data_IF_229598193460
#
_entry.id   IF_229598193460
#
_cell.length_a   1.000
_cell.length_b   1.000
_cell.length_c   1.000
_cell.angle_alpha   90.00
_cell.angle_beta   90.00
_cell.angle_gamma   90.00
#
_symmetry.space_group_name_H-M   'P 1'
#
loop_
_entity.id
_entity.type
_entity.pdbx_description
1 polymer ?
#
# COMPACT_ATOMS: atom_id res chain seq x y z
N UNK A 1 -16.65 -2.55 -8.64
CA UNK A 1 -16.12 -0.99 -9.78
C UNK A 1 -15.07 -1.69 -10.13
N UNK A 2 -14.36 -0.69 -11.44
CA UNK A 2 -12.80 -1.42 -12.09
C UNK A 2 -12.30 -0.02 -11.15
N UNK A 3 -10.90 -0.76 -10.94
CA UNK A 3 -10.18 0.19 -10.32
C UNK A 3 -9.72 1.17 -11.15
N UNK A 4 -10.44 2.37 -10.62
CA UNK A 4 -9.96 3.88 -11.50
C UNK A 4 -8.50 3.83 -11.61
N UNK A 5 -8.26 4.80 -12.56
CA UNK A 5 -6.78 5.38 -13.14
C UNK A 5 -6.44 5.86 -11.73
N UNK A 6 -6.06 5.11 -10.97
CA UNK A 6 -5.55 6.12 -9.94
C UNK A 6 -3.97 6.55 -9.74
N UNK A 7 -4.31 7.72 -9.99
CA UNK A 7 -3.04 8.91 -9.92
C UNK A 7 -1.83 8.53 -8.46
N UNK A 8 -0.30 9.20 -8.59
CA UNK A 8 0.15 8.86 -7.54
C UNK A 8 -0.26 10.12 -6.32
N UNK A 9 -1.16 10.61 -6.07
CA UNK A 9 -1.89 11.56 -5.18
C UNK A 9 -2.52 10.31 -4.65
N UNK A 10 -3.65 9.62 -5.04
CA UNK A 10 -4.44 8.44 -4.64
C UNK A 10 -3.70 7.59 -4.01
N UNK A 11 -2.54 7.13 -4.68
CA UNK A 11 -1.93 5.74 -4.02
C UNK A 11 -1.15 6.67 -2.56
N UNK A 12 -0.43 7.75 -2.79
CA UNK A 12 -0.37 8.45 -1.14
C UNK A 12 -1.18 8.17 -0.16
N UNK A 13 -2.41 8.27 -0.45
CA UNK A 13 -3.30 8.44 0.27
C UNK A 13 -3.77 6.77 0.72
N UNK A 14 -3.69 6.03 -0.05
CA UNK A 14 -4.09 4.72 0.18
C UNK A 14 -2.89 4.37 1.32
N UNK A 15 -1.76 4.51 0.93
CA UNK A 15 -0.49 4.27 1.50
C UNK A 15 -0.76 4.47 2.91
N UNK A 16 -0.93 6.04 3.33
CA UNK A 16 -0.80 6.66 4.52
C UNK A 16 -2.17 5.93 5.04
N UNK A 17 -3.17 6.10 4.97
CA UNK A 17 -4.78 5.18 5.88
C UNK A 17 -3.68 3.63 6.03
N UNK A 18 -3.68 3.27 5.18
CA UNK A 18 -2.63 1.85 5.85
C UNK A 18 -2.06 1.62 6.34
N UNK A 19 -0.77 2.33 6.27
CA UNK A 19 0.10 2.76 7.05
C UNK A 19 -0.28 2.83 8.84
N UNK A 20 -1.39 4.03 8.83
CA UNK A 20 -1.45 4.79 10.19
C UNK A 20 -2.36 3.89 10.71
N UNK A 21 -3.48 3.30 9.74
CA UNK A 21 -4.45 2.00 10.63
C UNK A 21 -3.98 0.86 11.21
N UNK A 22 -2.83 0.52 10.02
CA UNK A 22 -2.22 -0.71 11.14
C UNK A 22 -1.41 -0.57 12.16
N UNK A 23 -0.55 0.63 12.02
CA UNK A 23 0.45 0.73 13.35
C UNK A 23 -0.46 0.89 14.84
N UNK A 24 -1.66 1.57 14.55
CA UNK A 24 -2.47 2.09 15.90
C UNK A 24 -2.67 0.85 16.73
N UNK A 25 -3.24 -0.24 16.44
CA UNK A 25 -3.60 -1.15 16.59
C UNK A 25 -3.44 -2.74 16.23
N UNK A 26 -2.68 -3.63 17.45
CA UNK A 26 -2.58 -4.89 17.02
C UNK A 26 -3.84 -6.07 16.29
N UNK A 27 -3.91 -6.03 14.89
CA UNK A 27 -5.14 -6.54 14.31
C UNK A 27 -5.37 -7.79 14.51
N UNK A 28 -4.28 -8.65 15.08
CA UNK A 28 -4.11 -9.92 15.33
C UNK A 28 -5.13 -10.38 16.74
N UNK A 29 -5.34 -9.34 17.08
CA UNK A 29 -5.80 -9.62 18.66
C UNK A 29 -7.07 -9.58 18.92
N UNK A 30 -7.66 -9.43 20.20
CA UNK A 30 -9.23 -9.84 20.62
C UNK A 30 -9.80 -7.69 20.65
N UNK A 31 -10.48 -7.34 20.71
CA UNK A 31 -11.39 -6.33 21.16
C UNK A 31 -10.66 -5.31 22.43
N UNK A 32 -10.24 -6.54 23.67
CA UNK A 32 -9.92 -6.09 25.05
C UNK A 32 -8.38 -6.39 24.87
N UNK A 33 -7.71 -6.22 23.97
CA UNK A 33 -5.95 -6.26 23.65
C UNK A 33 -5.59 -5.07 23.56
N UNK A 34 -5.14 -4.30 24.40
CA UNK A 34 -4.72 -2.89 24.20
C UNK A 34 -3.13 -2.41 23.50
N UNK A 35 -2.46 -3.93 22.93
CA UNK A 35 -1.53 -3.57 22.86
C UNK A 35 -1.58 -2.78 21.18
N UNK A 36 -0.42 -1.55 21.07
CA UNK A 36 -0.13 -1.34 19.72
C UNK A 36 0.73 -2.54 18.83
N UNK A 37 0.32 -2.27 17.69
CA UNK A 37 0.82 -3.22 16.55
C UNK A 37 2.71 -2.65 16.73
N UNK A 38 3.03 -3.93 16.29
CA UNK A 38 4.53 -3.62 16.04
C UNK A 38 4.57 -2.50 14.83
N UNK A 39 5.65 -1.70 14.81
CA UNK A 39 5.73 -0.76 13.92
C UNK A 39 6.07 -0.78 12.53
N UNK A 40 5.04 -0.37 11.41
CA UNK A 40 4.98 -0.37 10.23
C UNK A 40 5.57 0.96 9.76
N UNK A 41 6.94 1.09 8.91
CA UNK A 41 7.41 2.04 9.06
C UNK A 41 7.01 2.43 7.72
N UNK A 42 6.80 2.02 6.19
CA UNK A 42 6.11 1.78 5.12
C UNK A 42 5.49 1.30 4.33
N UNK A 43 4.40 2.07 3.49
CA UNK A 43 3.31 1.31 2.81
C UNK A 43 3.94 2.02 1.64
N UNK A 44 3.93 1.36 0.33
CA UNK A 44 4.36 1.94 -0.59
C UNK A 44 2.96 1.08 -1.59
N UNK A 45 2.41 1.60 -2.52
CA UNK A 45 1.04 1.39 -3.95
C UNK A 45 2.01 1.59 -4.69
N UNK A 46 0.69 0.34 -6.04
CA UNK A 46 1.69 0.68 -6.90
C UNK A 46 -0.02 0.36 -8.13
N UNK A 47 -0.35 1.00 -8.91
CA UNK A 47 -1.20 1.18 -10.12
C UNK A 47 -0.74 0.43 -11.37
N UNK A 48 -0.92 -0.94 -11.69
CA UNK A 48 -0.52 -1.50 -13.15
C UNK A 48 -2.06 -1.89 -13.73
N UNK A 49 -1.98 -0.96 -14.74
CA UNK A 49 -3.64 -0.79 -14.85
C UNK A 49 -4.77 -1.40 -14.10
N UNK A 50 -5.58 -1.94 -14.09
CA UNK A 50 -7.07 -2.38 -13.36
C UNK A 50 -6.45 -3.04 -11.67
N UNK A 51 -5.13 -3.11 -11.58
CA UNK A 51 -4.82 -3.53 -10.34
C UNK A 51 -4.05 -3.00 -9.48
N UNK A 52 -4.03 -3.31 -7.80
CA UNK A 52 -3.35 -2.70 -6.78
C UNK A 52 -2.07 -3.68 -6.27
N UNK A 53 -0.83 -3.08 -5.98
CA UNK A 53 0.05 -3.34 -5.73
C UNK A 53 0.67 -3.28 -4.35
N UNK A 54 0.57 -3.81 -3.36
CA UNK A 54 0.88 -2.86 -2.14
C UNK A 54 2.38 -4.18 -1.53
N UNK A 55 3.40 -2.69 -1.21
CA UNK A 55 4.83 -3.45 -0.93
C UNK A 55 4.80 -2.83 0.72
N UNK A 56 5.45 -3.40 1.60
CA UNK A 56 6.09 -3.18 2.97
C UNK A 56 7.35 -3.54 3.11
N UNK A 57 7.83 -2.47 4.26
CA UNK A 57 9.35 -3.28 4.29
C UNK A 57 9.09 -4.76 5.13
N UNK A 58 10.71 -5.41 4.95
CA UNK A 58 10.66 -6.43 5.46
C UNK A 58 10.41 -6.73 6.82
N UNK A 59 9.13 -7.70 6.58
CA UNK A 59 8.34 -8.61 8.19
C UNK A 59 7.08 -7.53 8.18
N UNK A 60 6.72 -6.41 7.42
CA UNK A 60 5.79 -5.71 8.11
C UNK A 60 4.45 -5.94 7.02
N UNK A 61 4.78 -6.77 5.98
CA UNK A 61 3.38 -7.05 4.89
C UNK A 61 2.41 -7.97 5.46
N UNK A 62 2.68 -8.80 6.84
CA UNK A 62 2.09 -9.62 7.56
C UNK A 62 1.26 -8.68 8.31
N UNK A 63 1.20 -7.72 9.09
CA UNK A 63 0.49 -7.00 9.76
C UNK A 63 -0.37 -6.22 8.82
N UNK A 64 -0.21 -5.39 7.54
CA UNK A 64 -0.76 -5.17 6.91
C UNK A 64 -2.03 -5.94 6.49
N UNK A 65 -1.58 -7.11 6.28
CA UNK A 65 -2.29 -8.64 5.67
C UNK A 65 -3.57 -8.65 6.95
N UNK A 66 -2.84 -8.73 7.89
CA UNK A 66 -4.12 -9.30 9.68
C UNK A 66 -5.10 -7.92 9.79
N UNK A 67 -4.79 -6.92 9.12
CA UNK A 67 -5.52 -5.26 9.46
C UNK A 67 -6.25 -5.29 8.12
N UNK A 68 -6.12 -5.74 6.79
CA UNK A 68 -7.30 -6.67 5.85
C UNK A 68 -8.04 -7.24 5.75
N UNK A 69 -7.40 -8.51 6.28
CA UNK A 69 -8.15 -9.56 6.90
C UNK A 69 -8.96 -9.11 8.29
N UNK A 70 -8.65 -8.32 9.12
CA UNK A 70 -9.70 -8.18 9.66
C UNK A 70 -10.57 -6.88 9.68
N UNK A 71 -10.67 -6.35 9.16
CA UNK A 71 -11.43 -5.56 8.21
C UNK A 71 -12.52 -6.34 7.09
N UNK A 72 -12.11 -7.40 6.67
CA UNK A 72 -12.64 -8.09 5.44
C UNK A 72 -12.19 -7.80 3.84
N UNK A 73 -11.20 -7.49 3.21
CA UNK A 73 -11.10 -6.86 2.66
C UNK A 73 -10.62 -7.78 1.67
N UNK A 74 -11.23 -7.90 0.42
CA UNK A 74 -11.35 -9.27 -0.31
C UNK A 74 -11.39 -8.39 -1.89
N UNK A 75 -11.56 -7.81 -2.45
CA UNK A 75 -11.70 -7.05 -3.23
C UNK A 75 -11.80 -5.49 -3.53
N UNK A 76 -12.13 -4.90 -4.57
CA UNK A 76 -11.92 -3.29 -4.52
C UNK A 76 -12.92 -2.83 -3.48
N UNK A 77 -14.11 -3.71 -3.79
CA UNK A 77 -15.25 -2.69 -3.07
C UNK A 77 -15.25 -2.25 -1.32
N UNK A 78 -14.79 -3.85 -0.89
CA UNK A 78 -14.43 -3.43 0.48
C UNK A 78 -13.04 -3.29 0.92
N UNK A 79 -12.12 -3.12 -0.39
CA UNK A 79 -11.27 -2.30 0.01
C UNK A 79 -10.94 -0.93 0.04
N UNK A 80 -11.96 -0.58 -0.51
CA UNK A 80 -12.62 1.39 -1.03
C UNK A 80 -13.07 1.88 0.78
N UNK A 81 -14.05 0.69 1.22
CA UNK A 81 -14.76 0.87 2.28
C UNK A 81 -13.67 0.84 3.51
N UNK A 82 -12.46 0.04 3.87
CA UNK A 82 -11.97 0.13 4.60
C UNK A 82 -10.93 1.28 4.65
N UNK A 83 -10.76 2.29 2.96
CA UNK A 83 -9.61 3.02 3.40
C UNK A 83 -10.84 4.15 3.57
N UNK A 84 -12.20 4.45 3.05
CA UNK A 84 -13.11 5.36 3.26
C UNK A 84 -13.16 5.51 5.33
N UNK A 85 -13.23 4.22 5.91
CA UNK A 85 -13.97 4.52 7.38
C UNK A 85 -12.33 4.66 8.12
N UNK A 86 -11.25 4.28 7.41
CA UNK A 86 -10.15 4.35 8.24
C UNK A 86 -9.58 5.83 8.57
N UNK A 87 -9.55 6.74 7.03
CA UNK A 87 -9.46 7.77 6.30
C UNK A 87 -10.45 8.53 7.46
N UNK A 88 -11.71 8.68 7.19
CA UNK A 88 -13.09 9.29 7.98
C UNK A 88 -12.71 9.46 9.31
N UNK A 89 -12.19 8.00 10.23
CA UNK A 89 -12.08 8.51 11.40
C UNK A 89 -10.25 8.81 12.00
N UNK A 90 -9.69 8.30 11.16
CA UNK A 90 -8.17 9.25 11.36
C UNK A 90 -7.85 10.96 11.20
N UNK A 91 -9.13 11.45 10.04
CA UNK A 91 -8.93 12.41 10.18
C UNK A 91 -9.52 14.12 11.11
N UNK A 92 -10.37 12.84 11.33
CA UNK A 92 -11.36 13.75 12.83
C UNK A 92 -10.41 14.32 13.30
N UNK A 93 -10.53 15.44 13.85
CA UNK A 93 -10.24 16.48 15.04
C UNK A 93 -10.73 15.61 16.59
N UNK A 94 -9.68 15.51 17.31
CA UNK A 94 -10.37 15.25 18.66
C UNK A 94 -11.46 16.28 19.06
N UNK A 95 -11.59 17.50 18.87
CA UNK A 95 -12.87 18.14 19.61
C UNK A 95 -13.87 17.63 18.77
N UNK A 96 -13.71 17.13 17.54
CA UNK A 96 -15.04 16.58 16.93
C UNK A 96 -15.71 15.16 16.80
N UNK A 97 -14.97 14.55 17.55
CA UNK A 97 -15.04 13.03 17.71
C UNK A 97 -16.12 12.30 18.82
N UNK A 98 -16.86 13.35 20.06
CA UNK A 98 -17.47 13.35 20.85
C UNK A 98 -18.93 13.56 19.95
N UNK A 99 -19.04 14.97 19.35
CA UNK A 99 -20.04 15.55 18.81
C UNK A 99 -20.87 14.84 17.41
N UNK A 100 -19.46 14.00 16.88
CA UNK A 100 -19.86 13.37 15.87
C UNK A 100 -20.08 11.82 16.22
N UNK A 101 -19.76 11.38 16.79
CA UNK A 101 -19.41 9.80 16.98
C UNK A 101 -20.17 9.09 18.55
N UNK A 102 -20.01 10.45 19.63
CA UNK A 102 -20.38 10.05 20.61
C UNK A 102 -19.35 9.17 21.39
N UNK A 103 -18.29 9.72 21.22
CA UNK A 103 -17.18 8.69 22.17
C UNK A 103 -15.86 9.31 21.59
N UNK A 104 -14.80 9.90 22.52
CA UNK A 104 -13.71 9.89 22.14
C UNK A 104 -12.70 9.03 21.91
N UNK A 105 -11.87 9.18 20.97
CA UNK A 105 -10.57 8.03 20.98
C UNK A 105 -8.93 8.92 20.49
N UNK A 106 -8.73 7.79 20.45
CA UNK A 106 -6.69 8.47 20.43
C UNK A 106 -6.10 8.56 19.30
N UNK A 107 -6.92 7.35 18.34
CA UNK A 107 -6.66 7.32 16.51
C UNK A 107 -6.66 8.69 15.65
N UNK A 108 -5.52 8.90 15.47
CA UNK A 108 -5.27 10.27 14.52
C UNK A 108 -4.24 9.50 13.39
N UNK A 109 -3.80 10.72 12.55
CA UNK A 109 -3.05 11.00 11.66
C UNK A 109 -1.32 11.78 12.47
N UNK A 110 -0.41 10.89 12.54
CA UNK A 110 0.45 12.31 13.04
C UNK A 110 1.01 13.26 12.38
N UNK A 111 1.75 14.18 12.50
CA UNK A 111 2.30 14.90 11.65
C UNK A 111 3.23 14.67 10.34
N UNK A 112 3.92 13.65 9.74
CA UNK A 112 4.26 13.34 8.73
C UNK A 112 3.11 12.72 7.85
N UNK A 113 2.34 12.04 8.63
CA UNK A 113 0.76 11.41 7.98
C UNK A 113 -0.22 12.70 7.28
N UNK A 114 -0.59 13.84 8.04
CA UNK A 114 -1.42 14.95 7.95
C UNK A 114 -0.58 15.82 6.46
N UNK A 115 0.55 15.50 6.51
CA UNK A 115 1.74 16.24 5.55
C UNK A 115 1.23 15.77 4.37
N UNK A 116 1.36 14.34 4.39
CA UNK A 116 0.91 12.98 3.35
C UNK A 116 -0.59 13.18 2.86
N UNK A 117 -0.96 13.47 3.67
CA UNK A 117 -2.95 13.52 3.73
C UNK A 117 -3.31 15.22 2.89
N UNK A 118 -2.35 15.84 3.39
CA UNK A 118 -2.44 17.34 2.26
C UNK A 118 -1.64 17.46 0.70
N UNK A 119 -0.82 16.94 0.80
CA UNK A 119 -0.05 16.53 -0.55
C UNK A 119 -1.10 16.38 -1.13
N UNK A 120 -2.06 14.69 -0.76
CA UNK A 120 -3.19 14.12 -1.26
C UNK A 120 -4.51 14.83 -1.54
N UNK A 121 -4.62 15.98 -0.90
CA UNK A 121 -5.82 16.71 -0.57
C UNK A 121 -6.88 16.63 -1.72
N UNK A 122 -6.15 16.21 -2.77
CA UNK A 122 -7.48 16.37 -4.06
C UNK A 122 -7.15 15.34 -4.83
N UNK A 123 -7.27 13.94 -3.89
CA UNK A 123 -7.16 12.96 -4.27
C UNK A 123 -9.00 12.81 -3.93
N UNK A 124 -9.58 11.91 -5.12
CA UNK A 124 -10.65 11.74 -5.14
C UNK A 124 -11.42 9.83 -5.01
N UNK A 125 -10.25 9.77 -4.70
CA UNK A 125 -10.57 7.69 -4.38
C UNK A 125 -10.77 7.14 -3.01
N UNK A 126 -10.77 8.38 -2.15
CA UNK A 126 -11.31 8.12 -0.77
C UNK A 126 -12.63 9.12 -0.37
N UNK A 127 -13.69 8.77 -0.52
CA UNK A 127 -14.66 10.03 -0.56
C UNK A 127 -14.85 10.35 1.04
N UNK A 128 -15.39 11.59 1.43
CA UNK A 128 -15.76 11.85 2.47
C UNK A 128 -16.79 11.00 3.39
N UNK A 129 -16.76 10.59 4.87
CA UNK A 129 -18.31 10.16 5.51
C UNK A 129 -19.01 10.81 5.28
N UNK A 130 -20.16 10.21 4.66
CA UNK A 130 -21.53 10.81 4.93
C UNK A 130 -22.03 11.26 6.02
N UNK A 131 -22.94 12.23 6.42
CA UNK A 131 -23.95 11.88 7.53
C UNK A 131 -24.74 10.42 7.85
N UNK A 132 -25.07 10.21 6.99
CA UNK A 132 -25.54 8.52 7.19
C UNK A 132 -24.60 7.92 7.78
N UNK A 133 -23.59 7.82 7.45
CA UNK A 133 -22.30 7.19 7.10
C UNK A 133 -21.54 6.99 9.19
N UNK A 134 -22.12 8.33 9.46
CA UNK A 134 -21.48 9.12 10.71
C UNK A 134 -21.99 8.57 11.29
N UNK A 135 -23.61 8.41 11.39
CA UNK A 135 -24.49 7.97 12.28
C UNK A 135 -24.64 6.12 12.52
N UNK A 136 -24.62 5.32 11.32
CA UNK A 136 -24.25 4.15 11.17
C UNK A 136 -22.80 4.12 12.04
N UNK A 137 -21.97 4.69 12.03
CA UNK A 137 -20.71 4.42 12.72
C UNK A 137 -21.10 4.90 14.40
N UNK A 138 -21.37 5.84 14.50
CA UNK A 138 -21.63 6.46 16.16
C UNK A 138 -22.49 5.50 16.74
N UNK A 139 -23.51 4.40 16.17
CA UNK A 139 -24.23 3.71 16.56
C UNK A 139 -23.64 2.48 16.32
N UNK A 140 -22.83 1.56 15.82
CA UNK A 140 -21.77 0.50 15.77
C UNK A 140 -20.72 1.09 17.09
N UNK A 141 -20.85 2.03 17.60
CA UNK A 141 -19.80 2.38 18.75
C UNK A 141 -20.30 3.07 20.25
N UNK A 142 -22.34 2.55 20.10
CA UNK A 142 -22.50 1.90 21.48
C UNK A 142 -22.31 1.34 22.13
N UNK A 143 -21.98 1.06 23.79
CA UNK A 143 -22.20 0.58 24.88
C UNK A 143 -22.70 -1.12 24.10
N UNK A 144 -24.36 -0.93 23.76
CA UNK A 144 -24.92 -2.27 23.39
C UNK A 144 -25.69 -1.89 21.65
N UNK A 145 -24.64 -1.86 20.78
CA UNK A 145 -25.00 -1.99 19.21
C UNK A 145 -26.14 -3.07 19.47
N UNK A 146 -26.85 -3.12 17.98
CA UNK A 146 -27.28 -4.13 17.29
C UNK A 146 -26.04 -4.92 16.35
N UNK A 147 -25.53 -6.42 16.83
CA UNK A 147 -24.83 -6.71 16.03
C UNK A 147 -25.73 -6.94 14.32
N UNK A 148 -24.60 -7.19 13.56
CA UNK A 148 -25.26 -7.28 12.26
C UNK A 148 -25.58 -8.63 11.89
N UNK A 149 -26.78 -9.27 11.67
CA UNK A 149 -27.04 -10.56 11.03
C UNK A 149 -25.56 -10.83 9.60
N UNK A 150 -24.98 -10.10 8.68
CA UNK A 150 -24.28 -9.91 8.02
C UNK A 150 -22.62 -10.10 8.19
N UNK A 151 -22.00 -11.05 8.06
CA UNK A 151 -20.60 -11.09 8.05
C UNK A 151 -19.55 -10.24 7.53
N UNK A 152 -19.80 -8.80 6.66
CA UNK A 152 -19.00 -8.24 6.22
C UNK A 152 -19.54 -7.00 7.80
N UNK A 153 -20.43 -6.77 7.59
CA UNK A 153 -20.95 -5.61 8.45
C UNK A 153 -20.61 -5.81 9.75
N UNK A 154 -20.57 -7.38 10.28
CA UNK A 154 -19.83 -7.85 11.56
C UNK A 154 -18.11 -7.39 11.67
N UNK A 155 -17.63 -7.77 10.61
CA UNK A 155 -16.06 -7.58 10.61
C UNK A 155 -15.92 -5.79 10.36
N UNK A 156 -16.78 -5.09 9.59
CA UNK A 156 -16.60 -3.70 9.89
C UNK A 156 -17.20 -2.85 11.22
N UNK A 157 -18.52 -3.46 12.25
CA UNK A 157 -18.56 -3.08 13.32
C UNK A 157 -17.39 -3.56 14.38
N UNK A 158 -16.55 -4.90 13.96
CA UNK A 158 -15.42 -5.05 15.00
C UNK A 158 -13.99 -4.49 14.75
N UNK A 159 -13.81 -4.27 13.53
CA UNK A 159 -12.42 -2.90 12.63
C UNK A 159 -13.03 -1.57 13.40
N UNK A 160 -14.23 -1.19 13.47
CA UNK A 160 -14.41 0.19 13.92
C UNK A 160 -14.50 0.16 15.25
N UNK A 161 -14.68 -0.88 16.14
CA UNK A 161 -14.80 -0.76 17.47
C UNK A 161 -13.20 -0.79 17.92
N UNK A 162 -12.34 -1.33 17.61
CA UNK A 162 -11.11 -1.91 17.67
C UNK A 162 -10.26 -0.18 17.36
N UNK A 163 -10.63 0.38 16.08
CA UNK A 163 -9.99 1.06 15.87
C UNK A 163 -9.99 2.58 16.82
N UNK A 164 -11.51 2.76 17.47
CA UNK A 164 -11.64 3.80 18.25
C UNK A 164 -12.04 3.31 19.30
N UNK A 165 -11.09 2.21 20.27
CA UNK A 165 -10.93 1.78 21.38
C UNK A 165 -12.83 1.66 22.11
N UNK A 166 -13.83 1.48 21.50
CA UNK A 166 -15.17 1.45 21.64
C UNK A 166 -15.04 0.03 22.79
N UNK A 167 -13.98 -0.81 22.80
CA UNK A 167 -14.41 -1.60 23.92
C UNK A 167 -15.31 -3.06 23.88
N UNK A 168 -15.07 -4.04 24.27
CA UNK A 168 -15.51 -5.36 24.09
C UNK A 168 -16.89 -5.28 24.22
N UNK A 169 -17.92 -6.09 22.87
CA UNK A 169 -19.36 -6.55 23.20
C UNK A 169 -19.53 -7.51 23.49
N UNK A 170 -20.64 -8.21 24.85
CA UNK A 170 -20.74 -8.99 24.91
C UNK A 170 -20.86 -10.09 23.75
N UNK A 171 -20.95 -11.75 24.21
CA UNK A 171 -20.69 -12.61 23.05
C UNK A 171 -20.34 -12.32 22.01
N UNK A 172 -19.56 -11.30 21.53
CA UNK A 172 -19.23 -10.56 20.03
C UNK A 172 -17.31 -10.83 20.04
N UNK A 173 -17.12 -11.92 19.45
CA UNK A 173 -15.43 -11.43 19.23
C UNK A 173 -14.89 -11.83 17.78
N UNK A 174 -13.79 -11.66 17.45
CA UNK A 174 -13.41 -11.34 16.40
C UNK A 174 -13.90 -12.20 15.18
N UNK A 175 -14.41 -11.59 13.98
CA UNK A 175 -14.84 -12.65 13.32
C UNK A 175 -13.67 -13.31 12.50
N UNK A 176 -13.87 -14.95 11.69
CA UNK A 176 -13.07 -15.37 11.57
C UNK A 176 -12.28 -14.84 10.78
N UNK A 177 -11.14 -14.61 10.11
CA UNK A 177 -10.11 -13.66 9.28
C UNK A 177 -10.29 -14.42 7.66
N UNK A 178 -10.97 -13.26 6.61
CA UNK A 178 -10.80 -13.76 5.31
C UNK A 178 -9.40 -14.06 4.57
N UNK A 179 -9.43 -14.15 3.23
CA UNK A 179 -8.53 -14.92 2.61
C UNK A 179 -7.21 -13.73 2.48
N UNK A 180 -6.42 -14.49 2.55
CA UNK A 180 -4.96 -13.65 2.57
C UNK A 180 -4.91 -12.55 1.05
N UNK A 181 -4.32 -11.28 0.89
CA UNK A 181 -4.30 -11.11 0.42
C UNK A 181 -2.80 -11.09 -0.61
N UNK A 182 -1.90 -11.25 0.71
CA UNK A 182 -0.30 -11.93 0.58
C UNK A 182 0.05 -12.97 -0.36
N UNK A 183 0.65 -12.52 -1.62
CA UNK A 183 1.20 -13.66 -3.04
C UNK A 183 2.29 -13.20 -3.19
N UNK A 184 2.50 -14.62 -3.61
CA UNK A 184 4.16 -14.70 -4.17
C UNK A 184 3.63 -15.01 -5.49
N UNK A 185 2.21 -15.12 -6.26
CA UNK A 185 1.90 -15.61 -7.67
C UNK A 185 0.74 -14.55 -8.01
N UNK A 186 0.88 -13.62 -7.96
CA UNK A 186 0.17 -11.99 -8.32
C UNK A 186 -1.13 -12.74 -8.89
N UNK A 187 -2.54 -12.45 -8.32
CA UNK A 187 -3.72 -12.12 -9.01
C UNK A 187 -4.03 -11.38 -10.22
N UNK A 188 -3.59 -11.55 -11.28
CA UNK A 188 -4.01 -11.16 -12.50
C UNK A 188 -5.59 -10.93 -12.94
N UNK A 189 -6.40 -11.07 -11.97
CA UNK A 189 -7.59 -10.51 -12.39
C UNK A 189 -7.60 -9.25 -12.39
N UNK A 190 -8.65 -8.92 -12.94
CA UNK A 190 -9.15 -7.23 -12.93
C UNK A 190 -9.54 -6.71 -11.57
N UNK A 191 -9.25 -5.61 -11.04
CA UNK A 191 -9.13 -5.61 -9.55
C UNK A 191 -8.70 -5.62 -8.27
N UNK A 192 -7.71 -6.66 -8.85
CA UNK A 192 -7.41 -7.30 -7.65
C UNK A 192 -6.69 -6.48 -6.94
N UNK A 193 -6.52 -6.70 -5.81
CA UNK A 193 -6.00 -6.05 -4.57
C UNK A 193 -4.30 -7.25 -4.19
N UNK A 194 -3.42 -6.68 -4.31
CA UNK A 194 -1.80 -7.53 -4.43
C UNK A 194 -1.33 -7.09 -3.21
N UNK A 195 -1.05 -7.80 -1.70
CA UNK A 195 0.19 -7.48 -0.79
C UNK A 195 1.14 -8.72 -1.51
N UNK A 196 2.50 -7.90 -1.50
CA UNK A 196 3.44 -8.41 -1.96
C UNK A 196 4.13 -9.15 -0.54
N UNK A 197 4.31 -10.68 -0.77
CA UNK A 197 5.20 -11.32 0.30
C UNK A 197 6.31 -11.65 -0.23
N UNK A 198 6.96 -10.43 -0.18
CA UNK A 198 7.98 -10.44 0.11
C UNK A 198 9.36 -9.92 1.08
N UNK A 199 9.97 -11.09 1.32
CA UNK A 199 10.96 -10.92 2.72
C UNK A 199 12.18 -10.85 2.04
N UNK A 200 11.89 -9.85 0.89
CA UNK A 200 13.58 -8.91 1.21
C UNK A 200 13.94 -7.98 1.85
N UNK A 201 14.88 -7.73 2.17
CA UNK A 201 15.65 -6.62 2.51
C UNK A 201 15.88 -5.25 2.32
N UNK A 202 14.67 -5.17 1.07
CA UNK A 202 14.77 -4.21 0.16
C UNK A 202 13.38 -3.07 0.28
N UNK A 203 13.74 -1.78 0.11
CA UNK A 203 12.87 -0.77 0.41
C UNK A 203 11.23 -0.90 -0.44
N UNK A 204 10.12 -0.73 0.14
CA UNK A 204 9.04 -0.91 -0.01
C UNK A 204 8.79 -0.65 -2.16
N UNK A 205 9.43 0.52 -2.35
CA UNK A 205 9.32 1.51 -3.41
C UNK A 205 10.02 0.74 -4.87
N UNK A 206 11.49 0.09 -4.07
CA UNK A 206 12.00 -0.66 -5.17
C UNK A 206 11.36 -2.12 -5.33
N UNK A 207 10.75 -2.55 -4.27
CA UNK A 207 10.19 -4.24 -4.45
C UNK A 207 8.67 -4.02 -5.65
N UNK A 208 8.15 -2.79 -5.41
CA UNK A 208 7.23 -2.49 -6.74
C UNK A 208 7.72 -2.42 -8.02
N UNK A 209 9.09 -1.66 -8.20
CA UNK A 209 9.30 -1.60 -9.98
C UNK A 209 10.01 -2.72 -9.70
N UNK A 210 11.01 -3.56 -8.73
CA UNK A 210 11.14 -5.04 -9.38
C UNK A 210 10.31 -5.47 -9.67
N UNK A 211 9.14 -5.71 -8.99
CA UNK A 211 7.96 -6.35 -9.64
C UNK A 211 7.33 -6.09 -11.27
N UNK A 212 7.11 -4.84 -11.26
CA UNK A 212 7.13 -3.58 -12.59
C UNK A 212 7.65 -4.66 -13.74
N UNK A 213 9.45 -5.02 -13.93
CA UNK A 213 9.64 -5.54 -14.25
C UNK A 213 9.65 -6.54 -14.73
N UNK A 214 9.63 -7.64 -13.75
CA UNK A 214 9.13 -9.14 -13.78
C UNK A 214 7.88 -8.96 -14.61
N UNK A 215 7.14 -8.34 -14.43
CA UNK A 215 5.45 -8.12 -15.26
C UNK A 215 5.71 -7.99 -17.03
N UNK A 216 6.98 -7.14 -17.56
CA UNK A 216 7.41 -6.88 -18.80
C UNK A 216 8.06 -8.13 -19.42
N UNK A 217 8.31 -9.45 -18.64
CA UNK A 217 9.26 -10.32 -19.13
C UNK A 217 8.59 -11.50 -19.17
N UNK A 218 8.94 -12.20 -20.43
CA UNK A 218 8.85 -13.72 -20.48
C UNK A 218 6.55 -13.11 -21.09
N UNK A 219 6.10 -14.91 -21.01
CA UNK A 219 4.63 -14.65 -21.16
C UNK A 219 3.85 -14.36 -20.11
N UNK A 220 4.62 -13.21 -19.17
CA UNK A 220 3.60 -12.42 -18.62
C UNK A 220 2.09 -12.26 -18.52
N UNK A 221 0.73 -12.41 -18.12
CA UNK A 221 -0.47 -11.90 -18.71
C UNK A 221 -0.55 -10.54 -18.08
N UNK A 222 0.57 -9.37 -17.95
CA UNK A 222 0.33 -8.66 -17.34
C UNK A 222 1.47 -7.86 -18.25
N UNK A 223 2.19 -8.48 -18.87
CA UNK A 223 3.00 -7.71 -19.74
C UNK A 223 2.30 -6.13 -21.06
N UNK A 224 0.87 -6.34 -21.16
CA UNK A 224 0.59 -5.37 -22.15
C UNK A 224 0.30 -4.22 -21.48
N UNK A 225 0.40 -4.18 -20.41
CA UNK A 225 0.44 -2.71 -19.37
C UNK A 225 1.10 -1.84 -19.99
N UNK A 226 0.95 -0.53 -19.93
CA UNK A 226 1.43 0.71 -21.10
C UNK A 226 1.86 1.95 -20.03
N UNK A 227 1.28 1.93 -18.39
CA UNK A 227 1.50 2.99 -17.74
C UNK A 227 1.46 2.08 -16.22
N UNK A 228 2.04 2.51 -15.43
CA UNK A 228 2.02 2.55 -13.83
C UNK A 228 1.81 3.50 -12.88
N UNK A 229 1.48 3.47 -11.94
CA UNK A 229 1.78 4.65 -11.01
C UNK A 229 2.01 4.39 -9.50
N UNK A 230 2.70 5.15 -9.09
CA UNK A 230 3.56 4.51 -7.78
C UNK A 230 2.92 5.34 -6.65
N UNK A 231 3.11 5.32 -5.68
CA UNK A 231 2.62 6.05 -4.63
C UNK A 231 3.35 5.87 -2.74
N UNK A 232 3.68 6.77 -2.16
CA UNK A 232 3.73 5.71 -0.75
C UNK A 232 3.58 6.84 0.12
N UNK A 233 3.54 6.08 1.45
CA UNK A 233 3.45 7.35 2.67
C UNK A 233 4.23 8.52 2.70
N UNK A 234 5.82 8.14 2.66
CA UNK A 234 7.15 8.99 2.47
C UNK A 234 7.57 9.11 0.65
N UNK A 235 8.24 10.28 0.61
CA UNK A 235 9.15 10.47 -0.43
C UNK A 235 10.29 9.44 -0.37
N UNK A 236 10.83 9.00 -1.36
CA UNK A 236 11.76 8.25 -1.46
C UNK A 236 13.52 8.73 -0.94
N UNK A 237 14.10 8.12 -0.36
CA UNK A 237 14.98 8.63 0.37
C UNK A 237 16.34 9.03 -0.56
N UNK A 238 17.24 10.01 -0.84
CA UNK A 238 18.07 10.16 -1.57
C UNK A 238 18.66 9.18 -2.55
N UNK A 239 18.93 7.93 -2.36
CA UNK A 239 19.84 6.83 -2.93
C UNK A 239 18.65 5.88 -3.19
N UNK A 240 17.64 5.93 -2.94
CA UNK A 240 16.54 5.41 -3.56
C UNK A 240 15.67 6.78 -4.48
N UNK A 241 15.75 7.75 -4.57
CA UNK A 241 15.03 8.33 -5.66
C UNK A 241 15.75 8.73 -6.70
N UNK A 242 17.18 8.44 -7.00
CA UNK A 242 18.13 8.38 -7.51
C UNK A 242 18.35 7.26 -8.07
N UNK A 243 18.10 5.78 -7.77
CA UNK A 243 17.67 4.71 -8.70
C UNK A 243 16.64 4.75 -9.40
N UNK A 244 15.51 5.16 -8.69
CA UNK A 244 13.90 5.21 -9.49
C UNK A 244 14.04 6.04 -10.85
N UNK A 245 14.86 7.42 -10.25
CA UNK A 245 15.19 7.89 -11.40
C UNK A 245 15.60 7.40 -13.23
N UNK A 246 17.07 6.64 -12.31
CA UNK A 246 17.39 6.13 -13.57
C UNK A 246 16.47 4.97 -14.48
N UNK A 247 15.53 4.31 -13.30
CA UNK A 247 15.31 2.94 -13.55
C UNK A 247 13.49 3.62 -14.25
N UNK A 248 12.94 4.86 -14.51
CA UNK A 248 11.47 5.40 -14.97
C UNK A 248 12.49 5.16 -16.53
N UNK A 249 13.52 5.97 -16.77
CA UNK A 249 13.77 6.14 -17.97
C UNK A 249 14.27 5.29 -18.58
N UNK A 250 14.81 4.11 -17.76
CA UNK A 250 15.42 2.26 -18.74
C UNK A 250 13.77 1.82 -18.96
N UNK A 251 12.95 1.69 -17.97
CA UNK A 251 11.91 1.11 -18.38
C UNK A 251 10.64 1.65 -19.69
N UNK A 252 11.15 2.95 -19.43
CA UNK A 252 10.31 3.77 -20.89
C UNK A 252 10.94 3.51 -21.93
N UNK A 253 12.20 3.91 -22.39
CA UNK A 253 12.74 3.00 -22.97
C UNK A 253 13.05 1.70 -24.14
N UNK A 254 13.01 0.73 -23.00
CA UNK A 254 12.54 -0.82 -22.83
C UNK A 254 11.51 -1.12 -23.57
N UNK A 255 9.96 -0.93 -22.72
CA UNK A 255 9.28 -1.56 -22.47
C UNK A 255 8.52 -0.30 -22.69
N UNK A 256 8.46 0.52 -23.57
CA UNK A 256 7.14 1.81 -23.70
C UNK A 256 6.16 1.92 -22.32
N UNK A 257 6.83 1.75 -21.26
CA UNK A 257 6.14 2.13 -20.00
C UNK A 257 6.06 3.60 -19.28
N UNK A 258 4.96 4.17 -19.03
CA UNK A 258 5.43 5.64 -18.62
C UNK A 258 4.97 5.24 -16.95
N UNK A 259 5.70 5.38 -16.21
CA UNK A 259 5.83 5.52 -14.56
C UNK A 259 5.49 6.96 -14.22
N UNK A 260 4.39 6.58 -13.82
CA UNK A 260 3.87 8.46 -12.52
C UNK A 260 4.23 8.28 -11.32
N UNK A 261 5.08 8.93 -10.83
CA UNK A 261 5.47 9.03 -9.71
C UNK A 261 5.05 10.41 -8.97
N UNK A 262 4.95 10.52 -7.62
CA UNK A 262 4.44 12.21 -7.07
C UNK A 262 5.63 13.48 -7.33
N UNK A 263 4.90 14.08 -7.69
CA UNK A 263 5.16 15.25 -8.36
C UNK A 263 4.81 16.33 -8.26
N UNK A 264 4.91 17.74 -7.72
CA UNK A 264 6.03 18.11 -7.11
C UNK A 264 6.08 17.70 -5.52
N UNK A 265 6.61 16.96 -5.41
CA UNK A 265 7.21 16.25 -3.69
C UNK A 265 7.25 16.72 -3.05
N UNK A 266 6.57 17.08 -2.02
CA UNK A 266 7.43 17.95 -0.48
C UNK A 266 7.35 17.71 0.46
N UNK A 267 7.00 16.31 0.83
CA UNK A 267 6.70 15.48 1.84
C UNK A 267 7.91 14.97 2.45
N UNK A 268 8.02 14.53 3.86
CA UNK A 268 9.09 14.04 4.82
C UNK A 268 9.88 12.76 4.01
N UNK A 269 10.83 13.05 3.57
CA UNK A 269 12.02 12.09 2.92
C UNK A 269 11.90 10.80 3.86
N UNK A 270 12.03 9.59 3.34
CA UNK A 270 12.44 8.37 3.74
C UNK A 270 14.02 8.72 4.41
N UNK A 271 14.39 7.47 5.21
CA UNK A 271 15.97 7.20 5.64
C UNK A 271 16.09 5.83 5.75
N UNK A 272 17.44 5.98 5.59
CA UNK A 272 17.99 4.03 5.65
C UNK A 272 18.60 3.72 4.87
N UNK A 273 19.56 3.08 4.96
CA UNK A 273 20.28 2.10 3.71
C UNK A 273 19.87 1.12 3.15
N UNK A 274 18.43 0.53 2.82
CA UNK A 274 18.01 -0.70 2.07
C UNK A 274 18.84 -1.25 1.03
N UNK A 275 18.91 -2.24 0.86
CA UNK A 275 19.56 -3.21 -0.37
C UNK A 275 18.78 -3.15 -1.44
N UNK A 276 19.11 -3.04 -2.61
CA UNK A 276 19.09 -2.34 -3.91
C UNK A 276 18.04 -4.25 -4.38
N UNK A 277 17.14 -4.16 -5.28
CA UNK A 277 15.86 -5.73 -5.34
C UNK A 277 17.41 -6.21 -6.05
N UNK A 278 17.18 -7.57 -5.86
CA UNK A 278 17.64 -8.66 -6.89
C UNK A 278 16.69 -8.79 -7.77
N UNK A 279 17.15 -9.04 -9.10
CA UNK A 279 16.71 -10.30 -10.04
C UNK A 279 17.89 -11.26 -9.72
N UNK A 280 17.52 -12.42 -10.95
CA UNK A 280 18.09 -13.82 -10.90
C UNK A 280 19.48 -12.85 -11.31
N UNK A 281 20.40 -13.08 -11.55
CA UNK A 281 21.54 -13.10 -11.88
C UNK A 281 21.82 -14.22 -13.23
N UNK A 282 21.53 -15.25 -13.31
CA UNK A 282 21.60 -16.11 -14.05
C UNK A 282 20.80 -15.53 -15.64
N UNK A 283 19.77 -14.69 -15.24
CA UNK A 283 18.88 -14.45 -16.41
C UNK A 283 19.45 -13.17 -17.36
N UNK A 284 21.01 -13.03 -17.17
CA UNK A 284 21.48 -11.44 -18.23
C UNK A 284 20.77 -11.69 -19.36
N UNK A 285 20.68 -12.77 -19.75
CA UNK A 285 20.14 -13.16 -21.42
C UNK A 285 18.59 -12.50 -21.62
N UNK A 286 18.13 -12.59 -20.26
CA UNK A 286 16.32 -12.47 -20.26
C UNK A 286 16.36 -10.51 -20.44
N UNK A 287 17.02 -10.62 -19.21
CA UNK A 287 17.48 -9.04 -18.53
C UNK A 287 18.33 -8.07 -19.23
N UNK A 288 19.16 -8.57 -19.93
CA UNK A 288 20.25 -7.51 -19.80
C UNK A 288 21.51 -7.60 -18.82
N UNK A 289 22.65 -7.06 -19.22
CA UNK A 289 23.52 -6.69 -18.17
C UNK A 289 23.40 -5.66 -17.41
N UNK A 290 22.62 -4.46 -17.86
CA UNK A 290 22.27 -3.06 -16.94
C UNK A 290 21.59 -3.54 -16.33
N UNK A 291 20.52 -4.39 -16.59
CA UNK A 291 19.15 -4.72 -15.12
C UNK A 291 19.93 -5.65 -14.57
N UNK A 292 20.71 -6.86 -14.71
CA UNK A 292 21.30 -7.38 -13.88
C UNK A 292 22.43 -6.55 -12.67
N UNK A 293 22.75 -5.44 -13.12
CA UNK A 293 23.75 -4.58 -12.64
C UNK A 293 22.90 -3.18 -11.99
N UNK A 294 21.67 -3.28 -12.41
CA UNK A 294 20.70 -2.13 -11.79
C UNK A 294 19.91 -2.82 -10.34
N UNK A 295 19.75 -4.11 -10.40
CA UNK A 295 19.31 -4.99 -9.52
C UNK A 295 20.41 -6.26 -9.18
N UNK A 296 21.58 -5.58 -8.45
CA UNK A 296 22.46 -6.31 -8.09
C UNK A 296 22.68 -6.81 -6.66
N UNK A 297 21.46 -6.28 -5.95
CA UNK A 297 21.62 -6.75 -3.90
C UNK A 297 22.40 -6.17 -3.36
N UNK A 298 23.14 -5.16 -4.28
CA UNK A 298 24.20 -4.70 -2.87
C UNK A 298 23.49 -3.09 -2.44
N UNK A 299 24.55 -2.55 -1.44
CA UNK A 299 23.61 -1.36 -0.87
C UNK A 299 23.02 -0.56 -1.02
N UNK A 300 22.51 0.03 -0.85
CA UNK A 300 21.65 1.75 -2.01
C UNK A 300 21.98 2.81 -1.25
N UNK A 301 23.38 2.74 -0.62
CA UNK A 301 24.11 3.77 0.07
C UNK A 301 24.86 4.67 -1.02
N UNK A 302 25.16 3.77 -1.82
CA UNK A 302 26.57 4.42 -2.86
C UNK A 302 25.91 4.57 -4.32
N UNK A 303 25.60 5.70 -4.70
CA UNK A 303 24.83 5.95 -6.36
C UNK A 303 25.91 6.06 -7.18
N UNK A 304 27.08 6.01 -6.78
CA UNK A 304 28.15 6.26 -8.25
C UNK A 304 28.53 5.37 -9.16
N UNK A 305 27.54 3.67 -8.67
CA UNK A 305 27.71 2.80 -9.42
C UNK A 305 26.62 2.73 -10.58
N UNK A 306 25.36 3.67 -10.27
CA UNK A 306 24.63 3.56 -11.30
C UNK A 306 24.66 3.94 -12.79
N UNK A 307 24.83 3.31 -13.82
CA UNK A 307 25.34 4.28 -15.58
C UNK A 307 24.61 5.01 -15.89
N UNK A 308 25.05 5.93 -16.73
CA UNK A 308 24.30 7.15 -17.17
C UNK A 308 23.56 6.49 -17.53
N UNK A 309 22.17 7.11 -17.36
CA UNK A 309 21.14 6.39 -17.79
C UNK A 309 20.71 7.05 -19.30
N UNK A 310 22.02 7.46 -20.10
CA UNK A 310 21.32 8.66 -21.48
C UNK A 310 21.62 7.88 -22.72
N UNK A 311 21.55 6.61 -23.20
CA UNK A 311 21.68 6.00 -24.15
C UNK A 311 20.44 4.72 -23.99
N UNK A 312 19.51 4.35 -25.09
CA UNK A 312 18.81 2.54 -24.74
C UNK A 312 20.14 1.86 -25.40
N UNK A 313 20.28 0.80 -24.17
CA UNK A 313 21.38 -0.45 -24.99
C UNK A 313 20.33 -1.70 -25.07
N UNK A 314 19.99 -2.01 -26.20
CA UNK A 314 19.10 -3.52 -26.67
C UNK A 314 18.93 -4.76 -25.44
N UNK A 315 17.54 -4.90 -25.69
CA UNK A 315 17.25 -6.15 -25.09
C UNK A 315 18.56 -6.69 -26.10
N UNK A 316 19.11 -8.18 -25.46
CA UNK A 316 20.04 -9.24 -26.71
C UNK A 316 18.41 -9.79 -27.32
N UNK A 317 18.38 -9.70 -28.45
CA UNK A 317 17.36 -10.35 -29.43
C UNK A 317 17.25 -12.17 -28.52
N UNK A 318 16.48 -12.27 -28.19
CA UNK A 318 15.72 -13.48 -28.09
C UNK A 318 15.97 -14.03 -29.10
N UNK A 319 16.95 -14.72 -29.82
CA UNK A 319 16.37 -15.87 -30.93
C UNK A 319 15.29 -16.69 -30.76
N UNK A 320 14.28 -16.36 -31.69
CA UNK A 320 12.88 -17.31 -31.71
C UNK A 320 13.36 -18.50 -31.55
N UNK A 321 13.48 -19.48 -30.80
CA UNK A 321 13.01 -21.11 -30.60
C UNK A 321 11.58 -21.52 -30.61
#
# INVERSE_FOLDING_TARGET
MPISAYTPKDLVLFSTIINAATRQKNWDTELTDKAAGSKVEEVQCMRIDERLFIACNYGEHARVDSFFKAFGVTDLDTFLQCMRFCHGLLKMNHSDKISSLGRSFTACYSEPEKASCTYAAASTAVTALSADELEFISNLLKKTPAIPADIQAKRILWALRKLTDAGAITDFTKPSSTKSLMTKNYDTNPNAINLLNDSLTVHAELKLLRLLTQTKIGDNPLNTHKSAAIGGIKRACQSCSKWIASFVKWIKAQFDVDIELPAPDTRVSASGDGDRPQIDKDRIEVYGEYVVNLFKGGKNDNFLDLPAAEEPWPLVEQEAQ
#
